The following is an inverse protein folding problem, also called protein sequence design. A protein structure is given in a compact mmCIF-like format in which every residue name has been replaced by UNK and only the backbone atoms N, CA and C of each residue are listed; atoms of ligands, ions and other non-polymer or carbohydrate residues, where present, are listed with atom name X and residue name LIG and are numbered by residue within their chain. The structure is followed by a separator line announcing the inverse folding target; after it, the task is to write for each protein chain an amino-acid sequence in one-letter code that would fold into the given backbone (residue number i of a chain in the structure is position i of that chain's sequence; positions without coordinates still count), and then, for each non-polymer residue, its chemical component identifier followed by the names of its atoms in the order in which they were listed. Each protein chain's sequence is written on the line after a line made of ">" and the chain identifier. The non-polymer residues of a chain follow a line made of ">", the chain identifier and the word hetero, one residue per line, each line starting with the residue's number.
data_IF_701206235121
#
_entry.id   IF_701206235121
#
_cell.length_a   1.000
_cell.length_b   1.000
_cell.length_c   1.000
_cell.angle_alpha   90.00
_cell.angle_beta   90.00
_cell.angle_gamma   90.00
#
_symmetry.space_group_name_H-M   'P 1'
#
loop_
_entity.id
_entity.type
_entity.pdbx_description
1 polymer ?
#
# COMPACT_ATOMS: atom_id res chain seq x y z
N UNK A 1 -21.67 9.16 -6.36
CA UNK A 1 -19.99 9.16 -5.33
C UNK A 1 -20.66 10.58 -4.88
N UNK A 2 -20.49 9.98 -3.89
CA UNK A 2 -20.37 11.51 -2.60
C UNK A 2 -19.21 12.52 -2.73
N UNK A 3 -18.69 13.83 -3.03
CA UNK A 3 -17.94 14.21 -2.62
C UNK A 3 -17.23 14.39 -1.42
N UNK A 4 -15.46 13.70 -0.90
CA UNK A 4 -14.97 13.51 -0.16
C UNK A 4 -14.58 15.25 -0.05
N UNK A 5 -14.57 15.61 0.93
CA UNK A 5 -13.71 17.19 0.89
C UNK A 5 -12.66 16.55 2.11
N UNK A 6 -11.48 16.69 1.55
CA UNK A 6 -10.52 16.78 2.29
C UNK A 6 -9.93 18.15 3.00
N UNK A 7 -10.71 18.54 4.44
CA UNK A 7 -9.98 20.29 4.99
C UNK A 7 -9.08 19.11 6.07
N UNK A 8 -8.09 20.53 6.68
CA UNK A 8 -7.78 19.58 7.83
C UNK A 8 -8.39 19.50 8.82
N UNK A 9 -9.50 19.95 8.91
CA UNK A 9 -11.10 19.89 9.53
C UNK A 9 -11.95 18.63 9.79
N UNK A 10 -11.67 17.83 8.18
CA UNK A 10 -12.28 16.34 7.53
C UNK A 10 -11.37 15.71 7.51
N UNK A 11 -10.06 15.31 7.82
CA UNK A 11 -9.12 15.22 7.25
C UNK A 11 -9.74 13.24 6.82
N UNK A 12 -8.82 13.06 5.20
CA UNK A 12 -9.49 11.76 4.54
C UNK A 12 -8.54 10.54 5.60
N UNK A 13 -9.49 9.64 5.40
CA UNK A 13 -8.75 8.38 5.97
C UNK A 13 -7.73 8.11 5.02
N UNK A 14 -6.31 7.36 5.01
CA UNK A 14 -5.34 6.91 4.59
C UNK A 14 -5.43 5.79 3.66
N UNK A 15 -6.05 4.87 4.55
CA UNK A 15 -6.55 3.63 3.83
C UNK A 15 -7.66 3.68 2.63
N UNK A 16 -8.99 4.64 3.45
CA UNK A 16 -10.17 4.98 2.42
C UNK A 16 -9.10 5.22 1.46
N UNK A 17 -8.37 6.85 1.35
CA UNK A 17 -7.57 7.37 -0.43
C UNK A 17 -7.19 6.22 -0.95
N UNK A 18 -6.17 5.34 -0.14
CA UNK A 18 -5.09 4.22 -1.12
C UNK A 18 -6.45 3.23 -1.51
N UNK A 19 -7.56 3.01 -1.21
CA UNK A 19 -8.33 2.37 -2.13
C UNK A 19 -9.16 3.12 -3.19
N UNK A 20 -9.18 4.40 -3.91
CA UNK A 20 -9.21 5.36 -4.90
C UNK A 20 -8.23 5.27 -5.76
N UNK A 21 -7.34 4.77 -5.32
CA UNK A 21 -6.04 4.77 -6.22
C UNK A 21 -6.02 4.13 -7.24
N UNK A 22 -5.76 4.12 -8.61
CA UNK A 22 -5.05 2.94 -9.51
C UNK A 22 -3.78 2.99 -9.68
N UNK A 23 -3.51 1.74 -8.88
CA UNK A 23 -1.85 1.27 -8.57
C UNK A 23 -1.58 0.38 -9.46
N UNK A 24 -1.92 0.25 -10.70
CA UNK A 24 -1.21 0.08 -12.33
C UNK A 24 0.22 0.05 -12.53
N UNK A 25 0.47 1.34 -12.35
CA UNK A 25 1.43 1.74 -12.87
C UNK A 25 2.66 1.73 -11.57
N UNK A 26 2.43 1.36 -10.50
CA UNK A 26 3.33 0.93 -9.21
C UNK A 26 3.33 -0.51 -9.41
N UNK A 27 2.65 -1.55 -9.76
CA UNK A 27 2.37 -2.77 -9.92
C UNK A 27 3.92 -3.44 -10.89
N UNK A 28 4.33 -2.51 -11.92
CA UNK A 28 5.43 -3.21 -12.48
C UNK A 28 6.44 -2.83 -11.56
N UNK A 29 6.55 -2.08 -11.04
CA UNK A 29 7.93 -1.80 -9.81
C UNK A 29 7.38 -2.87 -8.95
N UNK A 30 6.76 -3.18 -8.26
CA UNK A 30 6.60 -4.74 -7.39
C UNK A 30 7.02 -5.56 -7.92
N UNK A 31 6.74 -5.96 -9.40
CA UNK A 31 6.90 -7.18 -10.09
C UNK A 31 8.18 -7.38 -10.34
N UNK A 32 9.07 -6.25 -10.39
CA UNK A 32 10.65 -6.20 -10.29
C UNK A 32 11.50 -7.14 -8.87
N UNK A 33 10.88 -6.53 -8.13
CA UNK A 33 10.86 -7.24 -6.71
C UNK A 33 10.78 -9.02 -6.70
N UNK A 34 9.98 -9.18 -7.38
CA UNK A 34 9.50 -10.66 -7.25
C UNK A 34 9.87 -11.55 -8.60
N UNK A 35 11.03 -12.57 -8.54
CA UNK A 35 11.40 -13.36 -9.52
C UNK A 35 10.14 -13.87 -9.78
N UNK A 36 9.34 -13.85 -9.92
CA UNK A 36 8.24 -15.16 -10.40
C UNK A 36 6.68 -14.80 -9.82
N UNK A 37 5.99 -13.95 -10.60
CA UNK A 37 5.03 -13.42 -10.55
C UNK A 37 3.56 -13.92 -10.03
N UNK A 38 4.11 -16.12 -9.91
CA UNK A 38 2.77 -16.32 -9.70
C UNK A 38 3.45 -17.45 -7.74
N UNK A 39 3.99 -16.79 -7.37
CA UNK A 39 4.98 -16.91 -6.15
C UNK A 39 4.07 -16.21 -5.04
N UNK A 40 3.07 -14.94 -5.83
CA UNK A 40 2.36 -14.53 -4.63
C UNK A 40 0.86 -14.72 -4.12
N UNK A 41 1.25 -15.72 -3.44
CA UNK A 41 -0.40 -15.69 -2.74
C UNK A 41 -1.25 -15.13 -2.22
N UNK A 42 -1.06 -13.31 -2.46
CA UNK A 42 -1.78 -12.17 -2.35
C UNK A 42 -1.85 -11.35 -3.60
N UNK A 43 -2.79 -10.81 -3.73
CA UNK A 43 -2.93 -9.63 -4.97
C UNK A 43 -1.76 -8.80 -4.46
N UNK A 44 -1.08 -8.32 -5.97
CA UNK A 44 -0.27 -7.47 -5.63
C UNK A 44 -0.95 -5.88 -5.64
N UNK A 45 -1.78 -5.87 -5.90
CA UNK A 45 -2.11 -3.93 -5.72
C UNK A 45 -1.82 -3.88 -4.48
N UNK A 46 -2.94 -5.05 -3.50
CA UNK A 46 -3.39 -5.13 -2.11
C UNK A 46 -1.78 -5.34 -1.20
N UNK A 47 -0.76 -5.57 -1.77
CA UNK A 47 0.55 -5.22 -0.94
C UNK A 47 0.99 -3.78 -1.38
N UNK A 48 0.88 -3.16 -2.58
CA UNK A 48 1.26 -1.74 -2.86
C UNK A 48 0.44 -1.18 -2.22
N UNK A 49 -1.02 -1.17 -1.79
CA UNK A 49 -1.52 -0.52 -0.80
C UNK A 49 -0.92 -0.26 0.44
N UNK A 50 -0.47 -1.44 0.89
CA UNK A 50 -0.08 -1.45 2.18
C UNK A 50 1.24 -1.00 2.41
N UNK A 51 2.30 -0.87 1.26
CA UNK A 51 3.21 -0.56 1.56
C UNK A 51 3.49 1.06 1.22
N UNK A 52 2.53 1.84 0.26
CA UNK A 52 1.98 2.75 0.98
C UNK A 52 1.60 2.86 2.19
N UNK A 53 0.66 2.71 2.51
CA UNK A 53 -0.02 2.79 3.78
C UNK A 53 0.96 2.86 4.96
N UNK A 54 2.13 2.08 5.00
CA UNK A 54 3.24 2.03 5.61
C UNK A 54 3.98 3.65 5.60
N UNK A 55 4.66 3.80 4.53
CA UNK A 55 5.20 5.01 4.44
C UNK A 55 4.45 6.03 4.92
N UNK A 56 3.15 6.15 4.42
CA UNK A 56 2.27 7.76 4.14
C UNK A 56 1.78 7.96 5.88
N UNK A 57 1.90 6.68 6.40
CA UNK A 57 1.57 6.83 8.26
C UNK A 57 2.84 6.96 8.86
N UNK A 58 4.03 6.77 8.38
CA UNK A 58 5.15 6.62 9.14
C UNK A 58 5.34 5.94 10.32
N UNK A 59 4.87 4.42 10.17
CA UNK A 59 5.19 3.98 11.12
C UNK A 59 6.22 3.61 11.88
N UNK A 60 6.41 3.80 13.15
CA UNK A 60 7.33 3.37 14.08
C UNK A 60 8.16 1.88 13.98
N UNK A 61 7.11 1.12 14.26
CA UNK A 61 6.75 -0.13 14.62
C UNK A 61 5.87 -1.23 13.32
N UNK A 62 6.34 -2.03 12.94
CA UNK A 62 6.06 -2.98 11.99
C UNK A 62 4.73 -3.58 12.77
N UNK A 63 4.45 -3.90 13.57
CA UNK A 63 3.59 -4.19 14.78
C UNK A 63 2.49 -3.24 14.31
N UNK A 64 2.38 -2.08 14.62
CA UNK A 64 1.24 -0.99 14.62
C UNK A 64 0.57 -1.20 13.35
N UNK A 65 1.41 -1.54 12.18
CA UNK A 65 0.51 -1.33 10.41
C UNK A 65 0.01 -3.20 10.60
N UNK A 66 0.73 -3.57 11.50
CA UNK A 66 -0.46 -5.18 11.43
C UNK A 66 -1.14 -5.70 12.42
N UNK A 67 -1.58 -4.12 13.57
CA UNK A 67 -2.84 -4.03 14.26
C UNK A 67 -3.21 -3.62 13.81
N UNK A 68 -3.59 -3.23 12.91
CA UNK A 68 -4.60 -1.97 12.00
C UNK A 68 -5.10 -2.75 10.92
N UNK A 69 -4.18 -3.66 10.61
CA UNK A 69 -5.27 -4.21 9.52
C UNK A 69 -6.31 -5.54 10.15
N UNK A 70 -7.34 -4.64 10.52
CA UNK A 70 -8.78 -5.31 10.86
C UNK A 70 -9.30 -5.80 9.56
N UNK A 71 -10.88 -6.81 10.11
CA UNK A 71 -11.90 -6.75 9.10
C UNK A 71 -11.86 -5.91 7.74
N UNK A 72 -11.91 -4.27 8.52
CA UNK A 72 -12.56 -3.30 7.31
C UNK A 72 -11.34 -2.91 6.67
N UNK A 73 -9.72 -2.74 7.03
CA UNK A 73 -9.10 -2.26 6.25
C UNK A 73 -8.61 -3.16 5.39
N UNK A 74 -8.54 -4.82 5.89
CA UNK A 74 -8.38 -5.65 4.99
C UNK A 74 -9.05 -5.63 3.25
N UNK A 75 -10.06 -5.79 4.05
CA UNK A 75 -11.17 -5.54 2.12
C UNK A 75 -10.56 -4.38 1.90
N UNK A 76 -10.78 -2.84 2.20
CA UNK A 76 -10.26 -1.61 2.00
C UNK A 76 -8.88 -1.90 1.30
N UNK A 77 -8.22 -2.55 1.72
CA UNK A 77 -6.62 -2.46 0.80
C UNK A 77 -7.20 -3.48 -0.11
N UNK A 78 -7.74 -4.62 -0.41
CA UNK A 78 -8.21 -5.18 -1.21
C UNK A 78 -7.44 -6.80 -1.28
N UNK A 79 -7.02 -7.15 0.12
CA UNK A 79 -6.65 -8.77 0.64
C UNK A 79 -7.98 -8.90 0.90
N UNK A 80 -7.74 -11.12 0.46
CA UNK A 80 -8.88 -11.55 0.86
C UNK A 80 -8.80 -11.86 2.34
N UNK A 81 -7.50 -12.36 3.33
CA UNK A 81 -7.59 -12.55 4.20
C UNK A 81 -6.67 -11.71 4.59
N UNK A 82 -6.67 -11.29 6.45
CA UNK A 82 -5.39 -10.71 7.06
C UNK A 82 -4.18 -11.38 7.01
N UNK A 83 -3.34 -10.65 6.13
CA UNK A 83 -1.85 -11.18 6.70
C UNK A 83 -1.33 -11.79 7.88
N UNK A 84 -0.35 -12.49 7.55
CA UNK A 84 0.18 -13.13 9.18
C UNK A 84 1.20 -12.00 9.21
N UNK A 85 1.52 -11.52 10.47
CA UNK A 85 2.77 -10.65 10.79
C UNK A 85 4.13 -11.09 10.23
N UNK A 86 4.81 -12.38 10.50
CA UNK A 86 5.48 -12.94 9.82
C UNK A 86 5.80 -12.95 7.97
N UNK A 87 4.38 -13.15 7.64
CA UNK A 87 4.34 -12.54 5.85
C UNK A 87 4.34 -10.91 5.52
N UNK A 88 4.04 -10.17 6.83
CA UNK A 88 4.17 -8.77 6.43
C UNK A 88 5.28 -8.19 6.86
N UNK A 89 6.00 -8.80 7.90
CA UNK A 89 7.31 -8.64 7.58
C UNK A 89 8.30 -9.30 6.38
N UNK A 90 8.25 -10.25 6.36
CA UNK A 90 9.06 -10.60 5.34
C UNK A 90 8.77 -9.88 3.89
N UNK A 91 7.70 -9.21 3.43
CA UNK A 91 7.73 -8.78 2.64
C UNK A 91 8.74 -7.16 2.52
N UNK A 92 8.37 -6.69 3.58
CA UNK A 92 9.15 -5.23 3.87
C UNK A 92 10.50 -5.71 3.94
N UNK A 93 11.04 -6.36 4.87
CA UNK A 93 12.29 -6.31 5.48
C UNK A 93 13.19 -7.32 4.21
N UNK A 94 12.63 -8.79 3.74
CA UNK A 94 12.86 -9.26 2.71
C UNK A 94 12.88 -9.46 0.87
N UNK A 95 11.89 -9.13 1.00
CA UNK A 95 11.61 -9.01 -0.68
C UNK A 95 11.46 -7.84 -1.44
N UNK A 96 11.33 -6.89 -0.72
CA UNK A 96 11.48 -5.42 -1.16
C UNK A 96 12.39 -4.75 -0.89
N UNK A 97 12.78 -4.79 0.83
CA UNK A 97 13.58 -4.15 1.33
C UNK A 97 13.77 -2.63 0.98
N UNK A 98 14.58 -1.64 2.19
CA UNK A 98 14.32 -0.54 1.87
C UNK A 98 14.61 0.11 0.73
N UNK A 99 15.32 -0.33 -0.20
CA UNK A 99 15.49 0.35 -1.50
C UNK A 99 14.19 -0.20 -2.58
N UNK A 100 13.38 -0.85 -2.17
CA UNK A 100 12.11 -1.34 -3.06
C UNK A 100 10.87 -0.74 -2.53
N UNK A 101 11.33 -0.04 -0.91
CA UNK A 101 10.07 0.54 -0.49
C UNK A 101 10.29 1.97 -0.72
N UNK A 102 11.81 2.70 -0.93
CA UNK A 102 11.89 3.89 -1.58
C UNK A 102 11.42 3.65 -2.96
N UNK A 103 11.58 3.34 -4.05
CA UNK A 103 11.27 2.65 -5.44
C UNK A 103 9.71 2.50 -5.29
N UNK A 104 9.04 2.00 -4.44
CA UNK A 104 7.35 1.56 -4.41
C UNK A 104 6.85 3.01 -3.97
N UNK A 105 7.54 3.84 -3.32
CA UNK A 105 7.13 4.96 -2.39
C UNK A 105 7.08 6.59 -4.18
N UNK A 106 8.53 6.65 -4.42
CA UNK A 106 8.46 7.14 -5.54
C UNK A 106 7.98 7.50 -6.76
N UNK A 107 7.79 5.74 -6.84
CA UNK A 107 6.58 5.81 -8.30
C UNK A 107 4.88 6.14 -7.81
N UNK A 108 4.53 5.75 -6.44
CA UNK A 108 3.89 5.85 -5.76
C UNK A 108 3.23 7.96 -6.05
N UNK A 109 4.12 8.15 -5.76
CA UNK A 109 4.58 9.82 -5.67
C UNK A 109 4.03 10.03 -6.89
N UNK A 110 4.81 9.83 -8.00
CA UNK A 110 4.86 10.27 -9.28
C UNK A 110 3.28 10.04 -10.11
N UNK A 111 2.66 8.61 -9.76
CA UNK A 111 0.95 8.91 -9.92
C UNK A 111 0.27 9.33 -9.51
N UNK A 112 0.38 9.92 -8.25
CA UNK A 112 -0.02 10.96 -7.53
C UNK A 112 -0.32 12.10 -8.69
N UNK A 113 1.18 12.71 -8.31
CA UNK A 113 1.33 13.83 -9.20
C UNK A 113 0.96 14.02 -10.59
N UNK A 114 1.00 12.80 -11.71
CA UNK A 114 0.20 12.85 -12.44
C UNK A 114 -1.17 13.30 -12.93
N UNK A 115 -1.81 12.28 -11.82
CA UNK A 115 -3.36 12.59 -11.76
C UNK A 115 -3.53 14.14 -11.23
N UNK A 116 -2.85 14.75 -10.67
CA UNK A 116 -2.77 15.97 -10.29
C UNK A 116 -2.87 16.83 -11.47
N UNK A 117 -1.65 16.54 -11.85
CA UNK A 117 -1.74 17.72 -13.23
C UNK A 117 -2.58 17.28 -14.61
N UNK A 118 -3.44 16.34 -14.35
CA UNK A 118 -4.29 16.54 -15.49
C UNK A 118 -5.98 17.05 -14.97
#
# INVERSE_FOLDING_TARGET
>A
MDFIDPTPIKPVDAVRFLSFLDLSPVLAVLEAFYCEPWRSRHPPEAMVRLFALYKLRRYRFLTELWRLLEKKTVKLLGFKRKPSYKTVWHWLNKRVGPQGLEAIHAALIEAINHCLST
#
